data_IF_467851170401
#
_entry.id   IF_467851170401
#
_cell.length_a   1.000
_cell.length_b   1.000
_cell.length_c   1.000
_cell.angle_alpha   90.00
_cell.angle_beta   90.00
_cell.angle_gamma   90.00
#
_symmetry.space_group_name_H-M   'P 1'
#
loop_
_entity.id
_entity.type
_entity.pdbx_description
1 polymer ?
#
# COMPACT_ATOMS: atom_id res chain seq x y z
N UNK A 1 -5.33 4.97 -52.04
CA UNK A 1 -4.46 6.01 -51.02
C UNK A 1 -5.36 7.19 -50.65
N UNK A 2 -5.17 7.01 -49.40
CA UNK A 2 -5.73 8.02 -48.28
C UNK A 2 -5.01 8.14 -46.92
N UNK A 3 -4.14 9.20 -46.29
CA UNK A 3 -3.08 8.92 -45.27
C UNK A 3 -3.68 8.11 -44.08
N UNK A 4 -2.46 7.39 -43.15
CA UNK A 4 -1.99 7.14 -42.30
C UNK A 4 -2.07 8.26 -41.25
N UNK A 5 -2.73 8.80 -40.16
CA UNK A 5 -2.30 9.28 -38.69
C UNK A 5 -2.50 7.98 -37.55
N UNK A 6 -1.07 7.46 -37.13
CA UNK A 6 -1.04 6.45 -36.61
C UNK A 6 -0.56 7.72 -35.11
N UNK A 7 -1.61 7.87 -34.14
CA UNK A 7 -1.16 8.33 -33.13
C UNK A 7 0.08 7.61 -32.18
N UNK A 8 1.18 8.39 -32.15
CA UNK A 8 2.38 7.36 -31.87
C UNK A 8 2.60 7.49 -29.95
N UNK A 9 1.57 7.12 -29.50
CA UNK A 9 1.61 7.29 -27.55
C UNK A 9 0.98 5.86 -27.24
N UNK A 10 0.91 5.11 -28.14
CA UNK A 10 -0.09 3.12 -27.86
C UNK A 10 0.95 2.26 -27.87
N UNK A 11 2.13 2.41 -27.65
CA UNK A 11 3.06 1.28 -28.18
C UNK A 11 3.79 0.91 -26.73
N UNK A 12 3.08 0.53 -25.50
CA UNK A 12 3.97 0.48 -24.56
C UNK A 12 2.96 -0.37 -23.43
N UNK A 13 1.97 -1.30 -24.43
CA UNK A 13 1.43 -1.83 -24.23
C UNK A 13 1.41 -3.72 -24.70
N UNK A 14 1.31 -4.66 -23.77
CA UNK A 14 1.65 -6.06 -24.30
C UNK A 14 2.79 -6.73 -24.20
N UNK A 15 3.53 -6.92 -23.04
CA UNK A 15 4.50 -8.19 -23.05
C UNK A 15 4.13 -8.43 -21.92
N UNK A 16 4.45 -10.18 -21.17
CA UNK A 16 4.88 -10.53 -19.90
C UNK A 16 3.52 -10.51 -18.82
N UNK A 17 2.69 -11.35 -18.80
CA UNK A 17 1.63 -11.95 -17.90
C UNK A 17 2.13 -13.74 -18.07
N UNK A 18 2.72 -13.81 -17.28
CA UNK A 18 2.76 -14.92 -16.27
C UNK A 18 4.05 -15.60 -15.44
N UNK A 19 3.10 -15.99 -14.01
CA UNK A 19 4.43 -16.94 -12.86
C UNK A 19 4.22 -16.14 -11.81
N UNK A 20 3.30 -15.99 -11.27
CA UNK A 20 4.04 -16.44 -9.04
C UNK A 20 4.61 -15.37 -8.01
N UNK A 21 3.67 -15.57 -7.31
CA UNK A 21 4.24 -15.65 -5.80
C UNK A 21 4.07 -16.55 -5.17
N UNK A 22 5.24 -17.03 -4.86
CA UNK A 22 5.68 -17.26 -2.75
C UNK A 22 5.40 -19.36 -2.86
N UNK A 23 5.82 -19.70 -3.65
CA UNK A 23 6.19 -21.34 -3.25
C UNK A 23 7.42 -21.73 -1.90
N UNK A 24 6.39 -21.53 -0.79
CA UNK A 24 7.28 -22.45 0.49
C UNK A 24 7.12 -23.59 -0.18
N UNK A 25 8.46 -24.35 -0.18
CA UNK A 25 8.47 -25.94 0.12
C UNK A 25 9.16 -25.90 1.40
N UNK A 26 8.61 -26.97 2.62
CA UNK A 26 8.46 -27.40 3.40
C UNK A 26 9.61 -28.40 3.35
N UNK A 27 10.72 -28.42 4.02
CA UNK A 27 12.17 -29.09 4.76
C UNK A 27 11.27 -30.11 5.71
N UNK A 28 11.47 -31.51 4.41
CA UNK A 28 11.56 -32.79 5.53
C UNK A 28 12.61 -33.20 5.18
N UNK A 29 13.75 -33.86 6.22
CA UNK A 29 14.64 -34.53 6.01
C UNK A 29 14.66 -36.09 5.55
N UNK A 30 15.37 -36.12 5.00
CA UNK A 30 15.93 -37.60 5.26
C UNK A 30 17.65 -37.70 4.76
N UNK A 31 18.57 -38.37 5.90
CA UNK A 31 19.79 -38.64 5.43
C UNK A 31 20.03 -39.74 4.51
N UNK A 32 21.10 -39.33 3.72
CA UNK A 32 22.34 -40.93 3.72
C UNK A 32 23.69 -40.68 2.93
N UNK A 33 24.61 -40.07 3.51
CA UNK A 33 25.91 -40.36 3.41
C UNK A 33 26.77 -39.79 1.92
N UNK A 34 27.85 -39.21 3.00
CA UNK A 34 29.33 -39.06 1.56
C UNK A 34 29.87 -40.34 1.15
N UNK A 35 30.90 -40.46 0.32
CA UNK A 35 32.13 -39.91 0.48
C UNK A 35 33.01 -38.97 -1.04
N UNK A 36 34.08 -37.84 -0.37
CA UNK A 36 35.09 -37.62 -0.66
C UNK A 36 35.62 -38.20 -2.67
N UNK A 37 36.58 -37.26 -3.04
CA UNK A 37 37.70 -36.11 -2.67
C UNK A 37 38.19 -35.40 -3.91
N UNK A 38 39.00 -34.67 -4.02
CA UNK A 38 40.27 -34.18 -4.48
C UNK A 38 40.02 -33.67 -6.22
N UNK A 39 40.74 -32.62 -6.41
CA UNK A 39 41.09 -32.22 -7.44
C UNK A 39 41.45 -30.67 -8.03
N UNK A 40 42.31 -30.08 -8.59
CA UNK A 40 42.58 -28.59 -9.00
C UNK A 40 42.09 -28.61 -10.18
N UNK A 41 42.14 -27.11 -10.20
CA UNK A 41 42.83 -26.10 -11.61
C UNK A 41 42.34 -25.87 -13.10
N UNK A 42 42.40 -25.04 -13.67
CA UNK A 42 42.71 -24.17 -14.71
C UNK A 42 41.52 -24.11 -16.19
N UNK A 43 41.12 -22.88 -15.92
CA UNK A 43 40.85 -22.36 -17.14
C UNK A 43 39.67 -22.72 -18.22
N UNK A 44 38.56 -21.85 -17.95
CA UNK A 44 37.00 -21.55 -18.51
C UNK A 44 37.70 -21.21 -20.04
N UNK A 45 37.07 -22.21 -21.18
CA UNK A 45 36.43 -21.37 -22.62
C UNK A 45 35.23 -22.26 -22.66
N UNK A 46 33.97 -22.24 -22.29
CA UNK A 46 33.02 -22.32 -23.56
C UNK A 46 32.04 -21.21 -22.83
N UNK A 47 31.63 -20.50 -23.74
CA UNK A 47 29.73 -19.44 -24.18
C UNK A 47 28.96 -20.34 -22.98
N UNK A 48 28.14 -19.80 -22.49
CA UNK A 48 26.55 -19.71 -22.17
C UNK A 48 25.87 -18.35 -22.37
N UNK A 49 25.38 -17.92 -22.95
CA UNK A 49 24.45 -17.44 -23.29
C UNK A 49 23.35 -17.30 -22.21
N UNK A 50 23.93 -16.07 -20.61
CA UNK A 50 23.14 -15.58 -19.84
C UNK A 50 22.20 -14.19 -20.54
N UNK A 51 21.19 -15.06 -20.72
CA UNK A 51 19.44 -14.14 -21.20
C UNK A 51 19.61 -13.00 -19.56
N UNK A 52 19.29 -11.81 -20.17
CA UNK A 52 19.08 -11.01 -19.40
C UNK A 52 17.51 -11.31 -18.19
N UNK A 53 18.29 -12.15 -16.62
CA UNK A 53 16.88 -11.99 -15.57
C UNK A 53 16.29 -10.66 -15.85
N UNK A 54 14.73 -10.84 -16.12
CA UNK A 54 14.04 -9.55 -16.01
C UNK A 54 13.88 -9.65 -15.12
N UNK A 55 14.36 -8.14 -14.34
CA UNK A 55 13.57 -7.51 -13.41
C UNK A 55 12.58 -7.49 -13.29
N UNK A 56 11.53 -7.60 -12.20
CA UNK A 56 10.22 -7.45 -12.17
C UNK A 56 10.40 -6.04 -11.16
N UNK A 57 9.54 -5.09 -11.48
CA UNK A 57 9.18 -3.97 -11.01
C UNK A 57 8.16 -3.77 -10.56
N UNK A 58 8.01 -3.12 -9.02
CA UNK A 58 6.57 -2.84 -8.56
C UNK A 58 6.11 -1.78 -8.92
N UNK A 59 5.38 -1.36 -9.87
CA UNK A 59 4.94 -0.14 -10.29
C UNK A 59 4.13 0.52 -9.20
N UNK A 60 3.95 1.55 -9.01
CA UNK A 60 3.01 2.38 -7.99
C UNK A 60 1.78 1.97 -8.13
N UNK A 61 1.39 1.61 -7.35
CA UNK A 61 -0.49 1.77 -7.36
C UNK A 61 -1.02 2.85 -7.47
N UNK A 62 -1.44 2.72 -8.61
CA UNK A 62 -2.27 4.22 -9.17
C UNK A 62 -3.40 3.66 -9.72
N UNK A 63 -4.40 4.95 -9.98
CA UNK A 63 -5.77 4.63 -9.77
C UNK A 63 -5.54 3.52 -11.61
N UNK A 64 -6.22 3.05 -11.69
CA UNK A 64 -6.45 2.37 -13.10
C UNK A 64 -7.59 2.10 -13.26
N UNK A 65 -8.09 1.82 -14.88
CA UNK A 65 -9.63 1.70 -15.55
C UNK A 65 -10.35 0.48 -14.76
N UNK A 66 -11.44 0.71 -14.03
CA UNK A 66 -12.10 -0.27 -13.31
C UNK A 66 -12.26 -1.78 -13.93
N UNK A 67 -12.47 -1.67 -15.34
CA UNK A 67 -12.70 -2.52 -16.08
C UNK A 67 -11.38 -3.45 -16.17
N UNK A 68 -9.83 -3.05 -16.06
CA UNK A 68 -8.54 -3.55 -15.68
C UNK A 68 -8.59 -4.57 -14.44
N UNK A 69 -8.86 -3.35 -13.52
CA UNK A 69 -8.70 -3.83 -12.04
C UNK A 69 -9.80 -4.93 -11.49
N UNK A 70 -10.63 -5.36 -12.50
CA UNK A 70 -12.00 -5.90 -12.04
C UNK A 70 -10.72 -7.82 -13.01
N UNK A 71 -9.68 -7.34 -13.95
CA UNK A 71 -9.17 -8.71 -14.52
C UNK A 71 -8.07 -8.94 -13.40
N UNK A 72 -7.39 -8.19 -12.58
CA UNK A 72 -6.47 -8.29 -12.28
C UNK A 72 -6.99 -8.94 -10.36
N UNK A 73 -8.32 -8.47 -10.05
CA UNK A 73 -8.69 -9.36 -9.23
C UNK A 73 -9.26 -11.14 -9.69
N UNK A 74 -9.30 -11.16 -10.33
CA UNK A 74 -8.99 -12.78 -11.19
C UNK A 74 -7.86 -13.67 -11.00
N UNK A 75 -7.23 -12.89 -11.58
CA UNK A 75 -5.63 -13.51 -11.61
C UNK A 75 -4.87 -13.15 -10.47
N UNK A 76 -4.96 -12.47 -9.51
CA UNK A 76 -4.44 -11.94 -7.71
C UNK A 76 -4.04 -13.32 -7.22
N UNK A 77 -2.84 -13.45 -6.89
CA UNK A 77 -1.94 -14.80 -6.06
C UNK A 77 -2.62 -14.77 -4.77
N UNK A 78 -2.82 -13.84 -4.38
CA UNK A 78 -3.81 -13.59 -2.91
C UNK A 78 -5.13 -14.11 -3.24
N UNK A 79 -5.51 -15.35 -3.72
CA UNK A 79 -7.06 -15.85 -3.89
C UNK A 79 -7.88 -15.55 -2.65
N UNK A 80 -9.02 -15.21 -2.92
CA UNK A 80 -10.02 -15.24 -1.64
C UNK A 80 -9.79 -16.26 -0.94
N UNK A 81 -9.43 -16.28 0.24
CA UNK A 81 -9.76 -17.50 1.19
C UNK A 81 -11.15 -18.68 1.15
N UNK A 82 -12.14 -17.87 0.41
CA UNK A 82 -13.35 -18.91 0.08
C UNK A 82 -14.21 -17.88 -0.93
N UNK A 83 -15.12 -18.65 -1.54
CA UNK A 83 -16.29 -17.79 -2.30
C UNK A 83 -16.94 -17.74 -1.04
N UNK A 84 -17.90 -16.55 -1.02
CA UNK A 84 -19.02 -16.25 -0.40
C UNK A 84 -19.74 -16.41 -1.00
N UNK A 85 -21.17 -17.04 -0.76
CA UNK A 85 -22.23 -17.29 -1.12
C UNK A 85 -23.40 -16.83 -0.66
N UNK A 86 -23.05 -15.90 0.80
CA UNK A 86 -24.20 -15.83 1.36
C UNK A 86 -25.22 -14.22 1.05
N UNK A 87 -26.25 -14.73 0.54
CA UNK A 87 -27.35 -13.75 0.15
C UNK A 87 -27.20 -12.35 0.95
N UNK A 88 -27.29 -10.90 0.53
CA UNK A 88 -27.93 -10.41 1.68
C UNK A 88 -29.30 -10.01 1.38
N UNK A 89 -29.78 -9.18 3.26
CA UNK A 89 -31.13 -9.47 3.16
C UNK A 89 -31.93 -8.39 2.20
N UNK A 90 -32.69 -8.78 1.95
CA UNK A 90 -33.55 -7.68 1.06
C UNK A 90 -34.70 -7.12 1.28
N UNK A 91 -35.81 -6.04 0.57
CA UNK A 91 -36.76 -5.35 0.76
C UNK A 91 -38.13 -6.40 0.56
N UNK A 92 -37.51 -7.08 -0.86
CA UNK A 92 -38.25 -7.67 -1.68
C UNK A 92 -37.60 -8.51 -2.55
N UNK A 93 -37.40 -9.80 -1.85
CA UNK A 93 -36.97 -11.62 -2.51
C UNK A 93 -37.05 -11.23 -4.26
N UNK A 94 -37.14 -10.35 -4.77
CA UNK A 94 -37.92 -10.91 -6.38
C UNK A 94 -36.32 -10.67 -7.03
N UNK A 95 -35.59 -11.61 -6.93
CA UNK A 95 -34.57 -12.73 -7.23
C UNK A 95 -34.80 -13.07 -8.74
N UNK A 96 -34.06 -12.18 -9.79
CA UNK A 96 -33.56 -12.50 -11.11
C UNK A 96 -32.57 -13.94 -11.16
N UNK A 97 -33.16 -14.75 -12.03
CA UNK A 97 -32.41 -16.25 -12.11
C UNK A 97 -31.17 -15.79 -12.84
N UNK A 98 -30.09 -16.56 -13.25
CA UNK A 98 -29.26 -16.99 -13.93
C UNK A 98 -29.56 -16.99 -15.42
N UNK A 99 -29.24 -16.48 -16.41
CA UNK A 99 -29.46 -15.99 -17.57
C UNK A 99 -28.87 -14.93 -18.54
N UNK A 100 -29.25 -14.49 -19.78
CA UNK A 100 -28.94 -13.59 -20.19
C UNK A 100 -29.93 -12.55 -20.53
N UNK A 101 -29.31 -11.18 -19.86
CA UNK A 101 -30.41 -10.27 -19.78
C UNK A 101 -30.13 -8.95 -20.78
N UNK A 102 -30.67 -8.37 -21.68
CA UNK A 102 -30.34 -7.06 -22.43
C UNK A 102 -30.72 -5.90 -21.96
N UNK A 103 -30.71 -5.01 -21.36
CA UNK A 103 -31.27 -3.67 -20.59
C UNK A 103 -31.95 -2.97 -21.89
N UNK A 104 -32.91 -2.82 -21.78
CA UNK A 104 -34.21 -1.90 -22.76
C UNK A 104 -34.61 -3.29 -23.41
N UNK A 105 -34.85 -4.23 -23.30
CA UNK A 105 -35.39 -5.38 -23.63
C UNK A 105 -36.49 -6.02 -22.60
N UNK A 106 -35.50 -6.98 -21.76
CA UNK A 106 -35.87 -7.70 -20.76
C UNK A 106 -35.20 -7.88 -19.45
N UNK A 107 -34.29 -6.02 -19.51
CA UNK A 107 -33.73 -6.12 -17.92
C UNK A 107 -34.02 -4.41 -18.44
N UNK A 108 -34.22 -3.81 -17.16
CA UNK A 108 -34.58 -2.03 -17.18
C UNK A 108 -32.83 -1.72 -16.71
N UNK A 109 -32.60 -0.20 -17.03
CA UNK A 109 -31.55 0.20 -16.87
C UNK A 109 -31.67 0.27 -15.02
N UNK A 110 -30.13 0.24 -14.37
CA UNK A 110 -29.89 0.53 -13.00
C UNK A 110 -28.86 -0.22 -12.59
N UNK A 111 -28.41 -0.22 -11.03
CA UNK A 111 -27.42 -0.89 -10.85
C UNK A 111 -28.57 -2.04 -10.45
N UNK A 112 -27.27 -3.04 -10.19
CA UNK A 112 -27.97 -4.67 -9.80
C UNK A 112 -26.82 -4.87 -8.95
N UNK A 113 -26.88 -6.29 -7.95
CA UNK A 113 -26.46 -6.45 -7.10
C UNK A 113 -26.74 -8.21 -7.84
N UNK A 114 -25.38 -8.58 -8.27
CA UNK A 114 -25.18 -10.04 -8.69
C UNK A 114 -24.31 -11.17 -7.51
N UNK A 115 -25.14 -12.14 -6.78
CA UNK A 115 -24.92 -13.70 -5.90
C UNK A 115 -24.19 -14.68 -6.58
N UNK A 116 -22.91 -15.04 -6.35
CA UNK A 116 -22.78 -16.22 -6.51
C UNK A 116 -24.16 -17.18 -5.79
N UNK A 117 -23.98 -18.39 -6.70
CA UNK A 117 -25.00 -19.96 -5.95
C UNK A 117 -24.55 -20.70 -5.54
N UNK A 118 -23.49 -20.78 -6.51
CA UNK A 118 -21.96 -21.75 -6.34
C UNK A 118 -21.03 -21.27 -6.41
N UNK A 119 -19.62 -22.08 -6.37
CA UNK A 119 -18.19 -21.67 -6.61
C UNK A 119 -17.80 -21.52 -8.23
N UNK A 120 -18.85 -21.88 -9.08
CA UNK A 120 -18.32 -22.04 -10.64
C UNK A 120 -19.28 -20.47 -10.94
N UNK A 121 -19.98 -19.38 -10.01
CA UNK A 121 -20.81 -18.68 -10.60
C UNK A 121 -19.60 -17.47 -11.62
N UNK A 122 -20.51 -17.43 -12.60
CA UNK A 122 -19.52 -16.10 -13.41
C UNK A 122 -20.77 -15.31 -14.19
N UNK A 123 -20.05 -14.48 -14.51
CA UNK A 123 -20.69 -12.89 -14.76
C UNK A 123 -19.64 -12.46 -16.33
N UNK A 124 -20.99 -12.19 -17.40
CA UNK A 124 -20.34 -11.58 -18.33
C UNK A 124 -20.99 -10.47 -18.36
N UNK A 125 -20.23 -9.00 -19.23
CA UNK A 125 -20.74 -7.85 -19.24
C UNK A 125 -20.54 -7.50 -20.56
N UNK A 126 -21.97 -6.99 -21.27
CA UNK A 126 -21.20 -6.04 -22.90
C UNK A 126 -21.90 -4.85 -22.87
N UNK A 127 -21.32 -3.80 -23.29
CA UNK A 127 -21.75 -2.68 -23.41
C UNK A 127 -22.60 -2.45 -24.67
N UNK A 128 -22.82 -3.42 -25.44
CA UNK A 128 -23.79 -3.30 -27.32
C UNK A 128 -23.14 -2.99 -28.13
N UNK A 129 -21.51 -2.40 -28.01
CA UNK A 129 -20.27 -2.43 -28.61
C UNK A 129 -19.40 -2.87 -28.61
N UNK A 130 -18.02 -3.03 -28.89
CA UNK A 130 -17.26 -3.62 -28.50
C UNK A 130 -16.34 -3.89 -27.19
N UNK A 131 -16.86 -3.71 -26.01
CA UNK A 131 -16.34 -3.99 -24.54
C UNK A 131 -17.20 -4.89 -24.42
N UNK A 132 -16.25 -6.06 -23.89
CA UNK A 132 -16.64 -7.12 -23.11
C UNK A 132 -16.03 -7.41 -21.99
N UNK A 133 -16.57 -7.84 -20.90
CA UNK A 133 -15.67 -7.85 -19.48
C UNK A 133 -15.96 -9.36 -19.15
N UNK A 134 -15.46 -10.02 -18.73
CA UNK A 134 -15.51 -11.56 -18.13
C UNK A 134 -15.56 -11.46 -16.42
N UNK A 135 -16.09 -11.79 -15.45
CA UNK A 135 -15.73 -12.53 -14.35
C UNK A 135 -15.73 -14.15 -14.33
N UNK A 136 -14.68 -14.83 -14.86
CA UNK A 136 -14.47 -16.54 -14.32
C UNK A 136 -15.38 -17.01 -13.31
N UNK A 137 -14.76 -16.24 -12.42
CA UNK A 137 -15.20 -17.11 -11.15
C UNK A 137 -15.47 -15.33 -10.24
N UNK A 138 -16.83 -15.60 -9.56
CA UNK A 138 -17.25 -14.46 -8.93
C UNK A 138 -17.34 -14.92 -7.11
N UNK A 139 -16.23 -14.27 -6.59
CA UNK A 139 -15.77 -15.12 -5.34
C UNK A 139 -16.76 -14.20 -3.86
N UNK A 140 -17.70 -13.43 -4.44
CA UNK A 140 -18.83 -12.74 -3.10
C UNK A 140 -19.56 -11.91 -4.46
N UNK A 141 -21.14 -11.40 -4.01
CA UNK A 141 -21.41 -10.26 -4.81
C UNK A 141 -21.00 -9.02 -4.85
N UNK A 142 -21.55 -8.43 -6.22
CA UNK A 142 -21.27 -7.66 -7.02
C UNK A 142 -22.16 -6.71 -7.86
N UNK A 143 -21.57 -5.39 -7.10
CA UNK A 143 -22.85 -4.83 -8.22
C UNK A 143 -22.03 -4.18 -9.11
N UNK A 144 -23.35 -4.10 -10.29
CA UNK A 144 -23.05 -3.69 -11.89
C UNK A 144 -23.77 -2.75 -12.03
N UNK A 145 -23.51 -1.68 -12.94
CA UNK A 145 -24.85 -1.31 -13.43
C UNK A 145 -24.73 -1.02 -14.56
N UNK A 146 -26.10 -1.33 -15.22
CA UNK A 146 -26.85 -0.99 -16.38
C UNK A 146 -27.45 -0.35 -17.02
N UNK A 147 -26.61 -0.06 -18.58
CA UNK A 147 -27.30 1.00 -19.18
C UNK A 147 -28.19 0.34 -20.39
N UNK A 148 -28.71 0.92 -20.95
CA UNK A 148 -29.67 0.66 -22.32
C UNK A 148 -28.56 -0.03 -23.28
N UNK A 149 -29.15 -0.76 -23.78
CA UNK A 149 -28.20 -1.53 -24.86
C UNK A 149 -27.12 -3.05 -23.97
N UNK A 150 -26.48 -2.49 -22.97
CA UNK A 150 -25.70 -3.59 -21.95
C UNK A 150 -26.09 -4.78 -22.31
N UNK A 151 -25.54 -6.04 -21.51
CA UNK A 151 -25.70 -7.23 -21.67
C UNK A 151 -25.30 -7.60 -20.62
N UNK A 152 -25.89 -8.20 -19.59
CA UNK A 152 -25.56 -8.89 -18.04
C UNK A 152 -25.96 -10.48 -18.33
N UNK A 153 -25.12 -11.30 -18.61
CA UNK A 153 -24.80 -12.59 -18.37
C UNK A 153 -24.48 -13.39 -17.16
N UNK A 154 -25.34 -13.91 -16.44
CA UNK A 154 -24.83 -14.20 -15.00
C UNK A 154 -25.03 -15.64 -14.92
N UNK A 155 -24.25 -16.78 -14.57
CA UNK A 155 -24.14 -18.28 -14.73
C UNK A 155 -23.85 -18.77 -13.15
N UNK A 156 -24.73 -19.66 -12.62
CA UNK A 156 -24.80 -19.99 -11.77
C UNK A 156 -24.85 -18.76 -10.52
N UNK A 157 -25.55 -18.16 -10.53
CA UNK A 157 -25.93 -16.93 -10.06
C UNK A 157 -27.35 -16.68 -9.67
N UNK A 158 -27.62 -15.44 -8.68
CA UNK A 158 -28.91 -14.77 -9.10
C UNK A 158 -28.83 -13.43 -8.70
N UNK A 159 -29.40 -12.50 -9.60
CA UNK A 159 -29.45 -10.76 -8.60
C UNK A 159 -30.47 -9.96 -9.18
N UNK A 160 -30.60 -8.88 -8.36
CA UNK A 160 -31.62 -8.10 -8.31
C UNK A 160 -31.14 -6.82 -8.41
N UNK A 161 -32.45 -5.75 -8.56
CA UNK A 161 -31.57 -4.11 -8.39
C UNK A 161 -30.99 -4.12 -6.54
N UNK A 162 -29.56 -3.12 -7.12
CA UNK A 162 -29.03 -2.82 -5.74
C UNK A 162 -29.96 -1.70 -4.77
N UNK A 163 -31.01 -1.35 -4.95
CA UNK A 163 -32.05 -0.33 -4.21
C UNK A 163 -32.89 -1.42 -3.07
N UNK A 164 -32.73 -2.48 -3.89
CA UNK A 164 -33.73 -3.91 -2.75
C UNK A 164 -32.79 -4.41 -2.05
N UNK A 165 -31.48 -4.30 -1.81
CA UNK A 165 -30.76 -4.92 -0.91
C UNK A 165 -30.60 -3.96 0.21
N UNK A 166 -31.03 -4.31 1.63
CA UNK A 166 -30.51 -3.43 2.73
C UNK A 166 -29.37 -3.38 3.07
N UNK A 167 -29.20 -2.46 3.95
CA UNK A 167 -27.64 -1.83 4.26
C UNK A 167 -27.10 -2.87 4.82
N UNK A 168 -25.91 -2.91 4.27
CA UNK A 168 -25.24 -4.59 4.78
C UNK A 168 -24.32 -3.56 6.00
N UNK A 169 -23.70 -4.60 6.84
CA UNK A 169 -23.14 -3.79 8.09
C UNK A 169 -22.19 -5.08 8.62
N UNK A 170 -21.31 -4.56 9.29
CA UNK A 170 -20.34 -5.21 9.93
C UNK A 170 -20.62 -6.28 11.14
N UNK A 171 -20.71 -7.37 11.17
CA UNK A 171 -20.95 -7.95 13.09
C UNK A 171 -19.58 -7.81 13.47
N UNK A 172 -19.94 -7.39 14.41
CA UNK A 172 -18.40 -7.21 15.37
C UNK A 172 -17.59 -6.12 15.10
N UNK A 173 -17.85 -5.33 14.63
CA UNK A 173 -16.70 -4.34 13.94
C UNK A 173 -16.31 -5.10 12.26
N UNK A 174 -16.38 -6.62 12.13
CA UNK A 174 -15.69 -6.95 11.12
C UNK A 174 -16.83 -6.79 9.68
N UNK A 175 -16.49 -6.21 8.40
CA UNK A 175 -17.10 -6.92 7.45
C UNK A 175 -16.78 -7.95 6.77
N UNK A 176 -17.58 -8.84 6.28
CA UNK A 176 -17.38 -10.24 5.52
C UNK A 176 -16.48 -9.66 4.32
N UNK A 177 -16.28 -10.61 3.74
CA UNK A 177 -15.91 -10.99 2.34
C UNK A 177 -16.62 -10.46 1.24
N UNK A 178 -16.36 -9.38 0.62
CA UNK A 178 -18.48 -8.90 -0.03
C UNK A 178 -18.14 -7.50 -1.02
N UNK A 179 -18.67 -7.01 -1.59
CA UNK A 179 -18.57 -5.93 -2.22
C UNK A 179 -20.01 -4.98 -1.42
N UNK A 180 -19.76 -3.89 -1.24
CA UNK A 180 -20.30 -2.38 -0.49
C UNK A 180 -20.44 -1.30 -0.60
N UNK A 181 -21.57 -0.67 -0.24
CA UNK A 181 -21.55 0.35 -0.97
C UNK A 181 -20.74 2.08 0.19
N UNK A 182 -20.25 2.66 -0.47
CA UNK A 182 -19.59 3.68 0.77
C UNK A 182 -20.56 4.66 0.47
N UNK A 183 -20.99 5.13 2.05
CA UNK A 183 -22.12 6.41 2.11
C UNK A 183 -23.06 5.56 2.32
N UNK A 184 -23.57 4.03 2.22
CA UNK A 184 -24.84 3.23 2.57
C UNK A 184 -24.74 2.26 3.60
N UNK A 185 -23.99 1.51 3.10
CA UNK A 185 -22.87 0.15 3.80
C UNK A 185 -21.70 0.53 4.67
N UNK A 186 -20.78 1.23 4.31
CA UNK A 186 -19.71 1.84 4.98
C UNK A 186 -19.83 3.62 4.68
N UNK A 187 -19.23 3.77 5.99
CA UNK A 187 -19.26 5.32 5.77
C UNK A 187 -17.99 5.97 5.44
N UNK A 188 -18.52 7.09 4.36
CA UNK A 188 -17.09 7.44 4.05
C UNK A 188 -16.23 8.53 5.02
N UNK A 189 -14.95 8.65 4.37
CA UNK A 189 -13.94 9.20 4.91
C UNK A 189 -12.67 8.32 5.29
N UNK A 190 -11.42 8.97 5.57
CA UNK A 190 -10.68 8.35 6.20
C UNK A 190 -10.58 7.70 6.99
N UNK A 191 -10.08 6.24 6.41
CA UNK A 191 -10.17 5.09 7.70
C UNK A 191 -8.97 4.37 7.91
N UNK A 192 -8.75 3.34 7.99
CA UNK A 192 -7.68 2.14 8.02
C UNK A 192 -8.78 1.05 7.90
N UNK A 193 -8.16 0.46 6.76
CA UNK A 193 -8.84 -1.20 6.28
C UNK A 193 -7.66 -2.05 6.45
N UNK A 194 -8.67 -3.50 6.88
CA UNK A 194 -7.41 -4.39 6.92
C UNK A 194 -8.33 -5.61 7.85
N UNK A 195 -6.54 -6.32 8.38
CA UNK A 195 -6.91 -7.09 9.61
C UNK A 195 -5.65 -6.87 10.67
N UNK A 196 -5.45 -7.63 11.81
CA UNK A 196 -4.13 -7.77 11.72
C UNK A 196 -3.39 -8.94 11.03
N UNK A 197 -3.79 -9.79 9.86
CA UNK A 197 -3.34 -10.12 9.05
C UNK A 197 -2.53 -9.14 7.40
N UNK A 198 -3.57 -8.31 7.35
CA UNK A 198 -3.27 -7.97 5.92
C UNK A 198 -4.57 -6.96 5.75
N UNK A 199 -4.18 -6.37 4.54
CA UNK A 199 -5.82 -6.20 3.44
C UNK A 199 -5.50 -6.28 2.71
N UNK A 200 -6.77 -6.82 2.00
CA UNK A 200 -7.28 -7.53 0.26
C UNK A 200 -8.25 -6.91 -0.32
N UNK A 201 -8.82 -6.12 -0.44
CA UNK A 201 -9.74 -5.19 -0.81
C UNK A 201 -9.13 -4.41 -2.44
N UNK A 202 -10.37 -4.29 -3.22
CA UNK A 202 -10.54 -3.32 -4.22
C UNK A 202 -11.62 -2.09 -4.28
N UNK A 203 -11.24 -0.43 -4.46
CA UNK A 203 -12.31 0.11 -4.56
C UNK A 203 -12.58 1.04 -5.88
N UNK A 204 -13.70 0.57 -6.15
CA UNK A 204 -14.00 1.03 -7.50
C UNK A 204 -14.97 2.76 -7.17
N UNK A 205 -14.45 3.32 -8.23
CA UNK A 205 -15.01 4.72 -8.24
C UNK A 205 -16.49 4.37 -8.51
N UNK A 206 -16.69 3.35 -9.54
CA UNK A 206 -17.96 3.14 -10.33
C UNK A 206 -18.13 1.97 -10.62
N UNK A 207 -19.46 1.55 -10.21
CA UNK A 207 -19.75 0.03 -11.10
C UNK A 207 -20.09 -0.26 -12.20
N UNK A 208 -20.44 0.92 -13.20
CA UNK A 208 -20.16 0.64 -14.35
C UNK A 208 -18.77 0.67 -14.88
N UNK A 209 -18.69 -0.56 -15.65
CA UNK A 209 -17.42 -0.97 -15.56
C UNK A 209 -16.56 -0.38 -17.11
N UNK A 210 -18.17 -0.19 -17.77
CA UNK A 210 -17.64 0.66 -19.51
C UNK A 210 -17.38 2.05 -19.32
N UNK A 211 -17.60 2.89 -17.83
CA UNK A 211 -17.36 4.10 -17.89
C UNK A 211 -15.42 4.37 -18.08
N UNK A 212 -15.03 5.17 -19.18
CA UNK A 212 -13.85 5.17 -19.30
C UNK A 212 -13.29 6.10 -18.62
N UNK A 213 -13.89 6.83 -17.37
CA UNK A 213 -13.66 7.92 -16.10
C UNK A 213 -13.72 6.51 -15.10
N UNK A 214 -14.45 5.74 -14.87
CA UNK A 214 -14.24 5.00 -13.86
C UNK A 214 -12.92 4.23 -13.55
N UNK A 215 -12.54 4.12 -12.19
CA UNK A 215 -11.19 3.99 -11.80
C UNK A 215 -11.32 3.14 -10.77
N UNK A 216 -10.19 2.00 -10.37
CA UNK A 216 -10.22 1.48 -9.28
C UNK A 216 -8.64 1.46 -9.00
N UNK A 217 -8.39 1.08 -7.51
CA UNK A 217 -7.35 0.64 -6.49
C UNK A 217 -7.55 -0.08 -5.80
N UNK A 218 -6.61 -1.31 -5.82
CA UNK A 218 -6.30 -2.43 -5.50
C UNK A 218 -5.25 -2.82 -4.18
N UNK A 219 -5.51 -3.18 -2.87
CA UNK A 219 -4.56 -3.49 -2.00
C UNK A 219 -4.52 -4.95 -2.22
N UNK A 220 -2.91 -5.80 -1.82
CA UNK A 220 -3.13 -6.89 -1.53
C UNK A 220 -1.91 -7.17 -0.46
N UNK A 221 -1.87 -6.38 0.82
CA UNK A 221 -0.81 -6.29 1.36
C UNK A 221 -0.92 -7.21 2.65
N UNK A 222 0.08 -7.65 3.41
CA UNK A 222 -0.10 -7.93 4.66
C UNK A 222 0.35 -7.04 5.95
N UNK A 223 -0.55 -5.78 5.75
CA UNK A 223 -0.69 -4.52 6.37
C UNK A 223 -2.22 -4.00 6.33
N UNK A 224 -2.55 -3.62 7.67
CA UNK A 224 -3.63 -2.47 7.16
C UNK A 224 -3.23 -1.32 6.36
N UNK A 225 -3.92 -0.63 5.43
CA UNK A 225 -3.80 0.18 4.53
C UNK A 225 -4.85 1.75 5.05
N UNK A 226 -4.63 3.12 5.09
CA UNK A 226 -5.01 4.18 5.15
C UNK A 226 -6.12 4.30 3.77
N UNK A 227 -7.06 4.46 4.03
CA UNK A 227 -7.76 5.07 2.40
C UNK A 227 -8.74 5.98 3.31
N UNK A 228 -9.08 6.79 1.85
CA UNK A 228 -10.25 7.73 2.01
C UNK A 228 -11.02 7.16 1.09
N UNK A 229 -12.43 6.62 2.13
CA UNK A 229 -13.18 6.17 1.46
C UNK A 229 -13.95 7.20 0.92
N UNK A 230 -14.91 7.02 -0.49
CA UNK A 230 -15.55 8.72 -1.00
C UNK A 230 -17.02 7.93 -1.04
N UNK A 231 -18.17 9.03 -0.64
CA UNK A 231 -19.52 8.61 -0.88
C UNK A 231 -19.56 7.79 -2.35
N UNK A 232 -20.52 7.33 -2.65
CA UNK A 232 -20.52 6.64 -4.12
C UNK A 232 -20.12 5.40 -4.45
N UNK A 233 -18.53 5.54 -4.09
CA UNK A 233 -17.74 4.28 -4.48
C UNK A 233 -18.46 3.16 -3.90
N UNK A 234 -17.99 1.35 -4.76
CA UNK A 234 -18.09 0.28 -4.27
C UNK A 234 -16.44 -0.21 -3.84
N UNK A 235 -16.54 -0.86 -2.59
CA UNK A 235 -15.68 -1.68 -1.96
C UNK A 235 -15.67 -3.08 -2.41
N UNK A 236 -15.11 -4.03 -3.11
CA UNK A 236 -14.86 -5.06 -3.06
C UNK A 236 -14.09 -5.26 -1.88
N UNK A 237 -14.18 -6.12 -0.59
CA UNK A 237 -13.45 -7.04 0.27
C UNK A 237 -13.53 -8.14 0.12
N UNK A 238 -12.16 -8.79 -0.33
CA UNK A 238 -11.87 -10.21 -1.05
C UNK A 238 -11.19 -11.07 0.26
N UNK A 239 -11.61 -10.43 1.52
CA UNK A 239 -11.32 -11.63 2.54
C UNK A 239 -12.45 -10.78 3.99
N UNK A 240 -12.55 -11.24 5.26
CA UNK A 240 -13.02 -10.53 6.31
C UNK A 240 -12.43 -9.20 6.69
N UNK A 241 -12.75 -7.73 6.62
CA UNK A 241 -11.96 -6.68 6.77
C UNK A 241 -12.64 -5.85 8.04
N UNK A 242 -11.86 -5.44 8.65
CA UNK A 242 -12.50 -4.42 9.74
C UNK A 242 -11.77 -2.90 9.55
N UNK A 243 -12.56 -1.57 9.81
CA UNK A 243 -12.39 -0.11 9.81
C UNK A 243 -11.90 -0.01 10.99
N UNK A 244 -11.06 0.89 10.52
CA UNK A 244 -10.59 1.68 12.06
C UNK A 244 -9.74 0.53 12.86
N UNK A 245 -8.70 -0.28 12.00
CA UNK A 245 -7.67 -1.27 11.97
C UNK A 245 -6.74 -0.09 13.18
N UNK A 246 -6.43 -0.90 14.06
CA UNK A 246 -5.03 -0.20 14.59
C UNK A 246 -3.57 -0.15 13.50
N UNK A 247 -3.04 0.53 13.34
CA UNK A 247 -1.88 0.21 13.03
C UNK A 247 -1.01 0.09 13.70
N UNK A 248 0.11 -0.87 13.48
CA UNK A 248 1.26 -1.18 14.47
C UNK A 248 2.43 -0.45 14.90
N UNK A 249 2.48 -0.19 15.95
CA UNK A 249 3.47 0.94 16.45
C UNK A 249 4.83 0.53 16.23
N UNK A 250 5.75 1.28 17.21
CA UNK A 250 7.59 1.12 17.24
C UNK A 250 7.48 -0.34 17.46
N UNK A 251 8.41 -0.79 16.94
CA UNK A 251 8.91 -2.26 17.96
C UNK A 251 10.09 -1.72 19.65
N UNK A 252 10.48 -2.66 20.04
CA UNK A 252 10.97 -2.31 21.24
C UNK A 252 12.29 -1.65 20.84
N UNK A 253 12.95 -1.71 19.71
CA UNK A 253 13.66 -0.99 19.48
C UNK A 253 13.98 0.28 18.94
N UNK A 254 12.38 0.75 19.09
CA UNK A 254 12.20 2.37 18.34
C UNK A 254 11.97 2.16 16.54
N UNK A 255 12.05 0.70 16.39
CA UNK A 255 12.16 0.70 14.87
C UNK A 255 10.73 0.51 14.40
N UNK A 256 10.15 0.66 13.34
CA UNK A 256 9.09 -0.05 12.36
C UNK A 256 9.12 -0.59 11.46
N UNK A 257 8.44 -1.55 11.07
CA UNK A 257 8.16 -2.71 10.33
C UNK A 257 7.87 -2.12 8.98
N UNK A 258 7.72 -2.81 7.82
CA UNK A 258 6.75 -2.53 6.11
C UNK A 258 5.52 -2.64 7.09
N UNK A 259 4.93 -1.11 5.78
CA UNK A 259 3.59 -0.96 6.73
C UNK A 259 3.39 0.26 5.88
N UNK A 260 2.32 0.71 6.73
CA UNK A 260 1.78 2.07 5.75
C UNK A 260 1.26 2.51 6.84
N UNK A 261 2.21 4.01 7.23
CA UNK A 261 1.61 4.93 8.78
C UNK A 261 1.81 6.21 7.96
N UNK A 262 0.60 6.74 9.49
CA UNK A 262 0.47 8.10 8.79
C UNK A 262 1.58 9.48 9.73
N UNK A 263 2.06 10.51 8.92
CA UNK A 263 3.63 10.76 10.05
C UNK A 263 2.36 11.69 11.27
N UNK A 264 3.28 11.97 12.33
CA UNK A 264 2.79 12.50 13.25
C UNK A 264 1.80 11.99 13.80
N UNK A 265 1.37 10.95 13.60
CA UNK A 265 0.08 9.75 14.79
C UNK A 265 0.53 8.85 15.04
N UNK A 266 1.19 8.08 13.79
CA UNK A 266 1.90 6.79 13.85
C UNK A 266 3.45 6.25 14.07
N UNK A 267 3.84 7.32 13.23
CA UNK A 267 4.91 7.44 13.37
C UNK A 267 5.93 8.85 13.40
N UNK A 268 6.81 8.89 13.99
CA UNK A 268 7.23 10.40 14.21
C UNK A 268 7.67 11.36 13.10
N UNK A 269 7.76 12.34 12.73
CA UNK A 269 8.59 13.04 12.23
C UNK A 269 9.87 13.29 12.51
N UNK A 270 11.09 12.90 11.01
CA UNK A 270 12.05 13.09 11.28
C UNK A 270 12.41 12.57 10.17
N UNK A 271 13.99 12.20 10.40
CA UNK A 271 15.34 10.86 9.24
C UNK A 271 15.17 9.49 10.06
N UNK A 272 15.13 8.87 9.24
CA UNK A 272 15.07 7.43 9.26
C UNK A 272 15.94 7.08 8.34
N UNK A 273 16.80 5.85 9.05
CA UNK A 273 17.73 4.63 7.77
C UNK A 273 16.77 3.45 7.58
N UNK A 274 16.64 3.33 6.48
CA UNK A 274 15.92 2.32 5.75
C UNK A 274 16.76 0.56 5.70
N UNK A 275 16.28 0.24 6.12
CA UNK A 275 17.35 -1.11 6.13
C UNK A 275 16.37 -2.02 5.26
N UNK A 276 17.11 -2.42 4.01
CA UNK A 276 16.16 -3.81 3.23
C UNK A 276 16.19 -4.71 4.23
N UNK A 277 14.59 -5.32 4.00
CA UNK A 277 14.68 -6.94 4.48
C UNK A 277 14.80 -8.61 3.64
N UNK A 278 13.91 -7.76 2.47
CA UNK A 278 14.14 -8.63 1.07
C UNK A 278 14.44 -7.73 0.31
N UNK A 279 14.96 -8.58 -0.96
CA UNK A 279 15.25 -8.20 -2.24
C UNK A 279 14.60 -7.44 -2.92
N UNK A 280 13.39 -7.55 -3.23
CA UNK A 280 12.28 -6.82 -3.68
C UNK A 280 11.87 -5.98 -2.37
N UNK A 281 12.44 -4.68 -2.54
CA UNK A 281 11.68 -3.87 -1.55
C UNK A 281 11.65 -2.20 -2.10
N UNK A 282 10.62 -1.32 -1.05
CA UNK A 282 10.69 -0.18 -1.69
C UNK A 282 9.85 0.47 -0.71
N UNK A 283 9.79 2.18 -0.96
CA UNK A 283 8.64 2.84 -0.68
C UNK A 283 8.21 3.89 -1.29
N UNK A 284 7.05 4.48 -0.85
CA UNK A 284 6.56 5.67 -1.27
C UNK A 284 6.10 6.47 0.12
N UNK A 285 5.96 7.88 -0.28
CA UNK A 285 5.71 8.92 0.86
C UNK A 285 4.11 9.51 -0.28
N UNK A 286 3.24 9.80 0.45
CA UNK A 286 2.28 10.44 -0.10
C UNK A 286 1.69 11.49 0.39
N UNK A 287 1.50 12.51 -0.10
CA UNK A 287 0.76 14.20 0.67
C UNK A 287 -0.43 13.84 1.02
N UNK A 288 -1.34 13.13 0.11
CA UNK A 288 -2.60 12.76 0.47
C UNK A 288 -2.96 11.24 -0.25
N UNK A 289 -4.29 10.81 0.06
CA UNK A 289 -4.83 9.53 -0.12
C UNK A 289 -5.68 9.35 -1.80
N UNK A 290 -5.47 10.18 -2.37
CA UNK A 290 -6.50 10.02 -3.63
C UNK A 290 -5.15 9.39 -4.61
N UNK A 291 -4.27 8.62 -4.49
CA UNK A 291 -3.72 7.55 -5.27
C UNK A 291 -2.91 7.94 -6.52
N UNK A 292 -3.32 9.09 -7.08
CA UNK A 292 -2.80 9.71 -8.02
C UNK A 292 -1.13 9.74 -8.44
N UNK A 293 -0.74 10.00 -9.53
CA UNK A 293 0.67 10.47 -9.29
C UNK A 293 1.07 11.79 -9.14
N UNK A 294 -0.24 12.47 -8.63
CA UNK A 294 0.31 14.20 -7.97
C UNK A 294 0.02 13.69 -6.78
N UNK A 295 0.04 12.89 -5.96
CA UNK A 295 -0.11 12.76 -4.37
C UNK A 295 1.25 11.98 -3.93
N UNK A 296 2.11 11.53 -5.13
CA UNK A 296 3.67 11.00 -4.56
C UNK A 296 4.90 11.75 -4.24
N UNK A 297 4.89 12.01 -3.46
CA UNK A 297 5.70 13.01 -2.85
C UNK A 297 7.13 12.60 -2.92
N UNK A 298 7.25 11.22 -2.56
CA UNK A 298 8.89 10.56 -2.69
C UNK A 298 8.69 9.27 -3.11
N UNK A 299 9.54 8.50 -3.76
CA UNK A 299 9.11 7.33 -4.07
C UNK A 299 10.35 6.04 -4.60
N UNK A 300 10.74 5.26 -3.95
CA UNK A 300 11.73 4.65 -4.67
C UNK A 300 11.35 3.23 -4.52
N UNK A 301 12.58 2.31 -5.51
CA UNK A 301 12.10 0.75 -5.23
C UNK A 301 13.85 0.57 -5.55
N UNK A 302 14.05 -0.73 -4.86
CA UNK A 302 15.43 -1.46 -4.82
C UNK A 302 16.55 -0.77 -3.63
N UNK A 303 16.02 -0.11 -2.63
CA UNK A 303 16.24 0.42 -1.34
C UNK A 303 17.57 0.10 -1.61
N UNK A 304 19.07 0.98 -1.51
CA UNK A 304 20.28 -0.09 -0.91
C UNK A 304 19.91 0.70 0.96
N UNK A 305 21.08 -0.19 1.36
CA UNK A 305 21.07 -0.51 3.04
C UNK A 305 22.10 1.06 3.48
N UNK A 306 21.42 1.81 4.13
CA UNK A 306 21.66 2.91 4.41
C UNK A 306 21.16 3.88 3.95
N UNK A 307 20.13 4.12 2.92
CA UNK A 307 19.51 5.13 2.85
C UNK A 307 18.59 5.45 3.64
N UNK A 308 18.87 7.36 3.61
CA UNK A 308 18.11 8.00 4.71
C UNK A 308 17.24 8.69 4.47
N UNK A 309 16.02 8.78 4.48
CA UNK A 309 15.03 9.32 4.07
C UNK A 309 14.15 10.26 5.35
N UNK A 310 13.80 11.43 4.77
CA UNK A 310 12.76 12.29 6.01
C UNK A 310 11.81 12.42 6.00
N UNK A 311 10.75 11.73 7.10
CA UNK A 311 9.45 11.75 7.24
C UNK A 311 9.12 13.20 7.66
N UNK A 312 7.88 13.82 6.46
CA UNK A 312 7.60 15.17 7.48
C UNK A 312 5.94 15.02 7.43
N UNK A 313 5.69 15.83 8.71
CA UNK A 313 4.23 15.09 9.48
C UNK A 313 2.80 15.54 8.43
N UNK A 314 2.20 14.85 8.97
CA UNK A 314 0.80 14.92 8.21
C UNK A 314 1.20 14.04 6.26
N UNK A 315 2.23 13.48 6.13
CA UNK A 315 2.68 12.79 5.39
C UNK A 315 1.93 11.43 5.50
N UNK A 316 1.81 10.58 4.65
CA UNK A 316 1.42 8.95 4.29
C UNK A 316 2.88 8.38 3.99
N UNK A 317 3.68 7.57 4.56
CA UNK A 317 4.33 6.41 4.18
C UNK A 317 4.19 5.45 4.45
N UNK A 318 4.43 4.85 2.92
CA UNK A 318 4.53 3.50 2.82
C UNK A 318 5.67 2.31 1.97
N UNK A 319 6.03 1.39 2.84
CA UNK A 319 6.94 0.47 2.71
C UNK A 319 7.10 -0.79 2.02
N UNK A 320 7.58 -1.89 1.67
CA UNK A 320 6.89 -3.13 1.61
C UNK A 320 9.06 -3.47 1.20
N UNK A 321 9.13 -4.79 2.29
CA UNK A 321 10.51 -5.27 2.18
C UNK A 321 11.93 -4.44 3.09
N UNK A 322 11.22 -3.37 3.91
CA UNK A 322 12.10 -2.83 4.69
C UNK A 322 11.82 -2.52 6.33
N UNK A 323 12.57 -2.29 6.95
CA UNK A 323 12.60 -2.05 8.40
C UNK A 323 12.95 -0.41 8.41
N UNK A 324 12.36 0.11 9.29
CA UNK A 324 12.40 1.58 9.29
C UNK A 324 13.69 1.93 10.21
N UNK A 325 14.53 2.32 10.66
CA UNK A 325 15.31 2.60 12.11
C UNK A 325 15.33 4.24 12.17
N UNK A 326 15.23 4.82 13.25
CA UNK A 326 15.25 6.36 13.68
C UNK A 326 16.92 6.26 13.27
N UNK A 327 16.91 7.71 12.72
CA UNK A 327 18.08 8.25 12.10
C UNK A 327 19.19 9.00 13.42
N UNK A 328 19.81 8.25 13.85
CA UNK A 328 21.34 8.96 14.63
C UNK A 328 22.55 9.46 13.68
N UNK A 329 22.38 10.90 13.73
CA UNK A 329 23.51 11.16 13.63
C UNK A 329 24.95 10.81 13.53
N UNK A 330 26.12 10.70 12.83
CA UNK A 330 27.40 9.98 13.04
C UNK A 330 27.88 11.16 14.23
N UNK A 331 28.14 10.99 15.54
CA UNK A 331 28.79 11.83 16.09
C UNK A 331 29.77 12.51 15.19
N UNK A 332 30.08 14.05 15.37
CA UNK A 332 30.99 14.70 14.57
C UNK A 332 32.21 14.43 15.65
N UNK A 333 33.03 13.09 15.77
CA UNK A 333 34.28 13.16 16.17
C UNK A 333 34.89 14.64 15.72
N UNK A 334 34.82 15.61 16.52
CA UNK A 334 35.39 16.67 16.77
C UNK A 334 37.48 16.27 17.15
N UNK A 335 38.21 16.83 15.77
CA UNK A 335 39.30 16.33 15.62
C UNK A 335 39.75 16.85 17.14
N UNK A 336 40.51 16.05 17.50
CA UNK A 336 41.45 16.41 18.90
C UNK A 336 42.29 17.86 18.79
N UNK A 337 41.38 18.48 19.75
CA UNK A 337 42.42 20.16 19.28
C UNK A 337 44.04 20.08 20.24
N UNK A 338 44.72 19.54 19.27
CA UNK A 338 46.24 19.45 19.43
C UNK A 338 46.50 21.32 19.84
N UNK A 339 46.47 21.57 21.13
CA UNK A 339 47.01 23.01 21.34
C UNK A 339 48.33 22.61 21.15
N UNK A 340 48.76 22.83 20.70
CA UNK A 340 50.51 22.73 20.57
C UNK A 340 51.37 24.13 21.57
N UNK A 341 51.26 24.34 22.69
CA UNK A 341 51.85 25.35 23.12
C UNK A 341 53.24 25.15 22.75
N UNK A 342 53.14 26.76 22.30
CA UNK A 342 55.04 26.74 21.96
C UNK A 342 55.54 26.84 23.25
N UNK A 343 56.36 26.58 23.81
CA UNK A 343 57.40 27.25 24.79
C UNK A 343 58.09 28.55 24.73
N UNK A 344 57.69 29.45 25.81
CA UNK A 344 57.73 31.19 25.84
C UNK A 344 59.26 31.00 26.38
N UNK A 345 60.00 31.58 26.04
CA UNK A 345 61.42 31.88 26.12
C UNK A 345 61.75 33.00 26.92
N UNK A 346 61.91 33.07 28.42
CA UNK A 346 62.47 33.82 29.64
C UNK A 346 63.26 34.92 28.44
N UNK A 347 62.93 35.97 29.09
CA UNK A 347 64.20 37.32 29.21
C UNK A 347 63.62 38.15 30.53
N UNK A 348 64.55 37.85 31.53
CA UNK A 348 64.54 38.88 32.54
C UNK A 348 64.66 40.63 32.45
N UNK A 349 64.38 41.83 32.64
CA UNK A 349 64.77 42.61 32.80
C UNK A 349 64.12 43.00 33.66
N UNK A 350 65.08 43.53 35.01
CA UNK A 350 64.56 43.95 36.09
C UNK A 350 64.37 45.69 36.28
N UNK A 351 63.72 46.17 37.68
CA UNK A 351 63.47 47.10 38.00
C UNK A 351 62.50 47.70 38.63
N UNK A 352 61.72 48.62 39.58
CA UNK A 352 62.28 48.67 40.66
C UNK A 352 61.00 49.04 41.71
N UNK A 353 60.96 48.75 42.94
CA UNK A 353 60.24 48.76 44.45
C UNK A 353 59.70 50.56 44.88
N UNK A 354 58.80 50.62 44.56
CA UNK A 354 58.29 51.74 45.65
C UNK A 354 57.09 51.53 46.05
N UNK A 355 56.65 51.14 47.85
CA UNK A 355 55.46 51.05 48.03
C UNK A 355 54.82 52.31 48.11
N UNK A 356 53.14 52.49 48.55
CA UNK A 356 52.64 52.67 50.04
C UNK A 356 51.35 52.81 49.59
N UNK A 357 49.94 53.46 51.13
CA UNK A 357 49.21 51.93 51.70
C UNK A 357 47.89 52.43 51.48
N UNK A 358 47.04 51.43 51.29
CA UNK A 358 45.97 51.71 51.99
C UNK A 358 45.46 52.26 53.25
N UNK A 359 43.99 53.11 53.22
CA UNK A 359 43.58 53.27 54.97
C UNK A 359 42.19 53.02 54.36
N UNK A 360 41.91 52.10 55.51
CA UNK A 360 40.54 51.77 55.56
C UNK A 360 39.76 53.03 56.76
N UNK A 361 38.39 52.50 56.21
CA UNK A 361 37.41 53.83 57.55
C UNK A 361 36.16 52.75 57.34
N UNK A 362 35.74 52.53 58.33
CA UNK A 362 34.29 51.48 58.67
C UNK A 362 32.83 52.24 58.64
N UNK A 363 31.69 51.48 59.05
CA UNK A 363 30.81 51.88 59.50
C UNK A 363 29.70 52.30 58.69
N UNK A 364 28.61 52.36 58.43
CA UNK A 364 27.41 51.36 60.01
C UNK A 364 26.25 50.68 59.03
N UNK A 365 26.19 49.62 59.67
CA UNK A 365 24.84 49.12 59.79
C UNK A 365 23.24 50.14 59.71
N UNK A 366 22.34 49.37 59.28
CA UNK A 366 20.91 49.97 59.20
C UNK A 366 19.60 48.77 58.93
N UNK A 367 19.61 48.17 60.06
CA UNK A 367 18.33 46.60 59.76
C UNK A 367 16.96 47.07 59.81
N UNK A 368 16.14 46.24 59.34
CA UNK A 368 14.99 46.68 57.83
C UNK A 368 13.28 46.38 58.65
N UNK A 369 12.18 46.56 57.61
CA UNK A 369 11.21 46.32 58.06
C UNK A 369 10.15 46.52 57.14
N UNK A 370 9.49 45.68 56.51
CA UNK A 370 8.21 45.53 55.88
C UNK A 370 7.54 46.93 55.97
N UNK A 371 6.60 47.25 54.32
CA UNK A 371 4.95 46.98 54.48
C UNK A 371 4.78 46.90 53.08
#
# INVERSE_FOLDING_TARGET
>A
MKRKLISAVALIMCAIMFLFCGCKSKKNGDDTTAPSESGAAVDAVTDESTEPSSEETTEPEKKEPAADAIKKVTDSTKKPGKVNTTTPSVKKPEWKKAGKYTCGKNLAAGEYYVVPNSKKCSLMLTDGKDGELEFEILPCGLFVTMKAGYTLEVKNGKFILASEVDKMGATNGKYKLGSYRVGVDIPAGITTLGSSEGSFFTVFSSSDYFDEDATAIMFAEDYPVYYNLEKGQRVLFMEDTSLGVKIPGANSDGSYNSGMYKVGKDIKPGKYTLVPTDSENGYMVYYDLRYIELSIKDYKENVKAGTVITLTDGTYFRSSGLKLVPYVEPGTTAAPETTTEAPETTTKTPETTTKTPDTTTTTAQGTPSES
#
